data_IF_454936756203
#
_entry.id   IF_454936756203
#
_cell.length_a   1.000
_cell.length_b   1.000
_cell.length_c   1.000
_cell.angle_alpha   90.00
_cell.angle_beta   90.00
_cell.angle_gamma   90.00
#
_symmetry.space_group_name_H-M   'P 1'
#
loop_
_entity.id
_entity.type
_entity.pdbx_description
1 polymer ?
#
# COMPACT_ATOMS: atom_id res chain seq x y z
N UNK A 1 14.32 39.52 36.50
CA UNK A 1 15.18 38.66 35.21
C UNK A 1 14.23 37.06 34.98
N UNK A 2 13.48 37.08 33.93
CA UNK A 2 12.83 36.47 32.85
C UNK A 2 14.14 35.46 32.55
N UNK A 3 14.00 33.80 32.86
CA UNK A 3 15.12 32.93 33.04
C UNK A 3 13.96 32.29 31.84
N UNK A 4 14.18 32.97 30.58
CA UNK A 4 13.83 32.25 28.98
C UNK A 4 14.20 30.82 28.97
N UNK A 5 13.14 29.82 29.12
CA UNK A 5 13.54 28.78 29.00
C UNK A 5 14.12 28.49 27.74
N UNK A 6 15.73 27.96 27.40
CA UNK A 6 16.35 28.04 26.60
C UNK A 6 15.64 26.81 25.36
N UNK A 7 15.36 27.01 24.42
CA UNK A 7 13.84 26.43 23.68
C UNK A 7 15.05 25.28 22.92
N UNK A 8 14.64 24.08 23.31
CA UNK A 8 15.14 22.48 22.63
C UNK A 8 15.50 22.91 21.39
N UNK A 9 16.80 22.77 20.66
CA UNK A 9 16.90 22.96 19.17
C UNK A 9 16.66 21.74 18.54
N UNK A 10 15.32 21.33 18.31
CA UNK A 10 15.10 20.05 18.12
C UNK A 10 15.23 20.21 15.94
N UNK A 11 15.22 21.17 15.53
CA UNK A 11 15.82 21.54 13.69
C UNK A 11 17.14 21.28 13.27
N UNK A 12 17.88 21.30 14.66
CA UNK A 12 19.63 20.63 14.46
C UNK A 12 20.12 19.21 14.74
N UNK A 13 18.94 18.79 15.54
CA UNK A 13 19.07 17.48 16.38
C UNK A 13 18.48 16.24 15.46
N UNK A 14 17.34 16.75 14.98
CA UNK A 14 16.63 15.51 14.47
C UNK A 14 16.80 15.65 13.14
N UNK A 15 17.56 16.42 12.21
CA UNK A 15 17.65 15.37 11.07
C UNK A 15 19.13 15.14 10.72
N UNK A 16 19.89 15.58 12.28
CA UNK A 16 21.17 14.80 11.85
C UNK A 16 21.61 13.29 12.57
N UNK A 17 20.00 12.95 13.39
CA UNK A 17 19.70 11.48 13.82
C UNK A 17 18.89 10.83 12.61
N UNK A 18 18.38 11.23 12.31
CA UNK A 18 17.42 10.32 10.88
C UNK A 18 18.39 10.32 10.17
N UNK A 19 19.33 11.36 9.52
CA UNK A 19 20.58 10.54 8.00
C UNK A 19 21.44 9.47 9.19
N UNK A 20 21.64 9.59 10.70
CA UNK A 20 22.61 8.58 11.36
C UNK A 20 21.72 7.19 11.13
N UNK A 21 20.22 7.23 11.60
CA UNK A 21 19.73 5.75 11.51
C UNK A 21 19.63 5.62 10.01
N UNK A 22 19.25 6.27 9.13
CA UNK A 22 19.31 5.82 7.55
C UNK A 22 20.67 4.93 7.33
N UNK A 23 21.95 6.06 7.32
CA UNK A 23 23.50 5.58 7.01
C UNK A 23 23.98 3.91 7.89
N UNK A 24 22.92 4.23 8.85
CA UNK A 24 23.57 2.73 9.76
C UNK A 24 22.84 1.10 9.94
N UNK A 25 21.72 1.62 8.83
CA UNK A 25 20.64 1.01 8.72
C UNK A 25 19.93 0.37 9.60
N UNK A 26 19.72 1.31 10.83
CA UNK A 26 19.39 0.95 12.27
C UNK A 26 18.42 0.22 12.70
N UNK A 27 17.60 0.30 12.02
CA UNK A 27 16.15 -0.14 11.88
C UNK A 27 16.10 -1.03 10.25
N UNK A 28 16.91 -1.80 10.25
CA UNK A 28 16.87 -3.06 9.23
C UNK A 28 16.56 -4.32 9.85
N UNK A 29 16.15 -5.02 9.51
CA UNK A 29 15.47 -6.43 9.97
C UNK A 29 16.67 -7.44 9.89
N UNK A 30 17.13 -8.21 10.02
CA UNK A 30 18.22 -9.35 9.36
C UNK A 30 17.62 -10.34 8.59
N UNK A 31 18.14 -11.05 7.52
CA UNK A 31 17.35 -12.01 6.74
C UNK A 31 18.29 -12.97 7.41
N UNK A 32 17.38 -14.54 7.31
CA UNK A 32 18.77 -15.72 7.36
C UNK A 32 19.46 -15.59 6.03
N UNK A 33 20.64 -15.76 6.56
CA UNK A 33 21.73 -15.50 5.16
C UNK A 33 22.50 -14.25 5.31
N UNK A 34 22.12 -12.78 6.13
CA UNK A 34 22.81 -11.99 6.41
C UNK A 34 23.73 -12.71 7.17
N UNK A 35 24.77 -11.48 7.20
CA UNK A 35 26.33 -11.67 8.16
C UNK A 35 26.33 -11.69 9.65
N UNK A 36 25.15 -10.66 9.72
CA UNK A 36 24.80 -10.14 11.27
C UNK A 36 22.94 -10.66 11.55
N UNK A 37 22.57 -11.63 10.62
CA UNK A 37 21.32 -12.58 11.32
C UNK A 37 21.66 -13.42 12.60
N UNK A 38 20.97 -13.29 13.43
CA UNK A 38 20.65 -14.03 14.72
C UNK A 38 19.86 -14.92 15.07
N UNK A 39 19.96 -16.29 14.65
CA UNK A 39 18.66 -17.33 14.53
C UNK A 39 18.26 -17.37 16.29
N UNK A 40 19.01 -17.40 16.86
CA UNK A 40 18.25 -17.31 18.34
C UNK A 40 17.21 -16.07 18.73
N UNK A 41 17.71 -14.68 17.75
CA UNK A 41 16.62 -13.70 18.31
C UNK A 41 14.88 -13.84 17.97
N UNK A 42 14.16 -13.75 18.73
CA UNK A 42 13.09 -13.70 18.42
C UNK A 42 12.10 -12.68 17.35
N UNK A 43 11.54 -13.17 16.87
CA UNK A 43 10.89 -12.60 15.04
C UNK A 43 9.62 -11.74 15.64
N UNK A 44 9.43 -10.52 15.37
CA UNK A 44 8.61 -9.45 15.43
C UNK A 44 8.35 -9.09 14.34
N UNK A 45 7.10 -9.20 13.85
CA UNK A 45 6.37 -8.25 12.52
C UNK A 45 5.35 -7.63 12.69
N UNK A 46 5.60 -6.31 12.31
CA UNK A 46 4.91 -5.28 12.88
C UNK A 46 4.51 -4.23 11.21
N UNK A 47 2.79 -4.07 11.25
CA UNK A 47 2.44 -3.84 9.94
C UNK A 47 1.44 -2.76 10.32
N UNK A 48 1.69 -1.66 9.44
CA UNK A 48 1.05 -0.15 9.38
C UNK A 48 -0.19 -0.16 8.12
N UNK A 49 -0.88 0.39 8.09
CA UNK A 49 -2.37 0.12 6.94
C UNK A 49 -1.18 1.16 6.23
N UNK A 50 -0.68 0.63 5.32
CA UNK A 50 -0.08 1.49 4.01
C UNK A 50 -0.77 2.69 3.72
N UNK A 51 -0.22 4.11 2.97
CA UNK A 51 -0.72 5.16 2.83
C UNK A 51 -1.17 5.35 1.65
N UNK A 52 -2.03 5.92 1.18
CA UNK A 52 -2.27 6.48 -0.22
C UNK A 52 -1.71 7.57 -0.50
N UNK A 53 -0.65 7.59 -1.64
CA UNK A 53 0.06 8.70 -2.27
C UNK A 53 -0.69 10.07 -2.66
N UNK A 54 -1.47 10.33 -1.66
CA UNK A 54 -2.14 11.69 -2.33
C UNK A 54 -1.17 12.80 -2.11
N UNK A 55 -2.09 13.88 -2.92
CA UNK A 55 -0.87 15.16 -3.65
C UNK A 55 -0.47 15.60 -1.88
N UNK A 56 -1.20 15.94 -1.34
CA UNK A 56 -1.20 16.68 -0.25
C UNK A 56 -0.59 15.93 0.75
N UNK A 57 -0.10 14.55 0.49
CA UNK A 57 0.75 13.77 1.57
C UNK A 57 0.13 13.58 2.77
N UNK A 58 0.79 13.23 4.38
CA UNK A 58 0.10 12.63 5.60
C UNK A 58 -0.42 13.99 6.14
N UNK A 59 -1.88 13.16 6.72
CA UNK A 59 -2.66 13.66 7.43
C UNK A 59 -2.49 13.10 8.92
N UNK A 60 -3.11 14.17 10.33
CA UNK A 60 -2.52 13.64 11.21
C UNK A 60 -2.96 12.31 11.93
N UNK A 61 -3.72 11.34 11.08
CA UNK A 61 -4.76 10.10 12.04
C UNK A 61 -3.28 9.09 11.15
N UNK A 62 -2.84 9.46 9.68
CA UNK A 62 -1.79 8.56 9.49
C UNK A 62 -0.49 8.46 10.99
N UNK A 63 -0.27 10.01 10.99
CA UNK A 63 0.83 9.75 12.52
C UNK A 63 0.61 9.35 13.42
N UNK A 64 -0.99 9.89 13.92
CA UNK A 64 -1.16 9.20 15.07
C UNK A 64 -1.62 7.41 14.95
N UNK A 65 -1.49 6.67 14.26
CA UNK A 65 -1.52 5.20 13.79
C UNK A 65 -0.36 4.95 13.97
N UNK A 66 0.77 5.22 13.02
CA UNK A 66 2.14 4.95 12.55
C UNK A 66 2.95 5.61 13.99
N UNK A 67 2.67 5.83 14.78
CA UNK A 67 3.21 6.46 16.16
C UNK A 67 3.05 5.39 17.11
N UNK A 68 1.82 4.06 17.31
CA UNK A 68 1.88 3.40 18.14
C UNK A 68 2.29 2.03 17.63
N UNK A 69 2.29 1.86 16.32
CA UNK A 69 3.27 0.64 16.06
C UNK A 69 4.86 0.79 15.97
N UNK A 70 5.37 2.30 15.73
CA UNK A 70 6.60 2.54 16.21
C UNK A 70 7.00 2.55 17.68
N UNK A 71 6.29 2.62 18.10
CA UNK A 71 6.65 2.75 19.85
C UNK A 71 6.66 0.85 19.80
N UNK A 72 5.75 0.26 19.38
CA UNK A 72 6.35 -1.10 19.32
C UNK A 72 6.67 -1.87 18.80
N UNK A 73 7.87 -1.36 17.89
CA UNK A 73 9.02 -1.77 17.34
C UNK A 73 9.81 -1.50 18.21
N UNK A 74 10.33 -0.51 18.43
CA UNK A 74 11.11 0.26 19.28
C UNK A 74 11.44 -0.48 20.87
N UNK A 75 9.57 -0.74 21.33
CA UNK A 75 10.32 -1.92 22.77
C UNK A 75 10.60 -3.31 22.08
N UNK A 76 10.08 -4.20 20.70
CA UNK A 76 10.80 -5.29 21.04
C UNK A 76 12.14 -5.17 20.42
N UNK A 77 12.57 -4.21 19.79
CA UNK A 77 13.99 -4.23 19.64
C UNK A 77 15.04 -3.97 20.73
N UNK A 78 14.23 -2.88 21.71
CA UNK A 78 15.26 -2.86 22.65
C UNK A 78 15.35 -4.25 23.74
N UNK A 79 13.86 -5.35 23.59
CA UNK A 79 13.83 -6.45 24.12
C UNK A 79 14.70 -7.53 23.58
N UNK A 80 15.38 -6.53 22.48
CA UNK A 80 16.30 -7.91 21.82
C UNK A 80 15.59 -9.03 20.40
N UNK A 81 15.03 -8.88 19.93
CA UNK A 81 13.85 -9.38 18.69
C UNK A 81 14.27 -8.50 17.70
N UNK A 82 14.67 -9.34 16.82
CA UNK A 82 14.73 -8.96 15.19
C UNK A 82 13.10 -8.55 14.66
N UNK A 83 13.15 -7.54 14.51
CA UNK A 83 12.15 -6.58 14.65
C UNK A 83 11.72 -6.18 12.62
N UNK A 84 10.95 -6.61 12.07
CA UNK A 84 10.53 -6.38 10.92
C UNK A 84 9.73 -5.03 10.72
N UNK A 85 9.58 -3.99 10.34
CA UNK A 85 8.26 -3.15 10.76
C UNK A 85 8.64 -2.07 8.91
N UNK A 86 7.85 -2.95 8.30
CA UNK A 86 7.90 -2.27 6.86
C UNK A 86 7.11 -1.04 6.32
N UNK A 87 7.88 -0.41 5.32
CA UNK A 87 6.59 0.39 4.66
C UNK A 87 6.02 0.24 3.44
N UNK A 88 5.02 0.78 2.89
CA UNK A 88 4.50 0.36 1.18
C UNK A 88 3.87 1.21 1.14
N UNK A 89 3.21 1.58 -0.16
CA UNK A 89 2.62 2.36 -0.83
C UNK A 89 1.48 1.65 -1.76
N UNK A 90 -0.06 1.67 -1.42
CA UNK A 90 -0.97 1.92 -2.27
C UNK A 90 -0.94 2.73 -3.07
N UNK A 91 -0.16 2.30 -4.29
CA UNK A 91 0.15 3.69 -5.09
C UNK A 91 -0.85 3.41 -6.79
N UNK A 92 -1.88 2.47 -6.15
CA UNK A 92 -2.74 2.24 -7.69
C UNK A 92 -4.12 3.01 -7.18
N UNK A 93 -4.52 4.09 -8.30
CA UNK A 93 -6.16 4.76 -7.71
C UNK A 93 -6.31 5.73 -8.40
N UNK A 94 -8.02 5.90 -8.83
CA UNK A 94 -8.80 6.34 -9.25
C UNK A 94 -8.33 7.90 -9.36
N UNK A 95 -8.12 8.38 -8.81
CA UNK A 95 -7.63 10.01 -8.70
C UNK A 95 -6.67 10.22 -9.47
N UNK A 96 -5.86 9.38 -9.50
CA UNK A 96 -4.38 9.56 -10.47
C UNK A 96 -4.64 9.62 -11.84
N UNK A 97 -5.37 9.58 -12.22
CA UNK A 97 -6.34 9.24 -13.73
C UNK A 97 -6.84 11.15 -14.04
N UNK A 98 -7.96 11.39 -13.42
CA UNK A 98 -8.40 12.45 -13.88
C UNK A 98 -7.57 13.70 -13.35
N UNK A 99 -6.39 13.66 -12.75
CA UNK A 99 -5.52 14.43 -12.31
C UNK A 99 -4.17 14.53 -13.70
N UNK A 100 -4.17 13.48 -14.14
CA UNK A 100 -3.45 13.22 -15.44
C UNK A 100 -3.74 13.77 -16.79
N UNK A 101 -5.06 13.72 -17.21
CA UNK A 101 -6.13 14.27 -17.97
C UNK A 101 -6.18 16.05 -17.81
N UNK A 102 -5.94 16.65 -16.35
CA UNK A 102 -6.39 18.01 -16.05
C UNK A 102 -5.29 18.63 -16.38
N UNK A 103 -4.00 17.88 -16.24
CA UNK A 103 -2.64 18.75 -16.10
C UNK A 103 -1.77 17.87 -17.33
N UNK A 104 -2.39 17.19 -18.43
CA UNK A 104 -1.68 16.14 -19.02
C UNK A 104 -0.38 15.96 -18.68
N UNK A 105 -0.35 15.71 -17.28
CA UNK A 105 0.90 14.77 -16.99
C UNK A 105 0.95 13.18 -16.68
N UNK A 106 1.59 12.39 -16.65
CA UNK A 106 1.38 11.04 -16.87
C UNK A 106 1.82 10.69 -15.33
N UNK A 107 0.31 9.61 -14.91
CA UNK A 107 -0.01 9.30 -13.45
C UNK A 107 1.65 8.72 -12.75
N UNK A 108 2.15 7.74 -13.71
CA UNK A 108 3.43 7.82 -13.27
C UNK A 108 4.25 8.93 -12.66
N UNK A 109 4.22 9.92 -13.27
CA UNK A 109 5.62 10.92 -12.59
C UNK A 109 4.86 11.68 -11.63
N UNK A 110 3.47 11.90 -11.58
CA UNK A 110 2.73 12.62 -10.50
C UNK A 110 2.85 11.33 -8.86
N UNK A 111 2.32 10.28 -9.23
CA UNK A 111 2.42 9.20 -8.12
C UNK A 111 4.06 8.96 -7.57
N UNK A 112 4.87 8.86 -8.40
CA UNK A 112 6.70 8.90 -8.11
C UNK A 112 7.09 10.36 -7.02
N UNK A 113 6.70 11.03 -7.42
CA UNK A 113 6.35 12.73 -6.74
C UNK A 113 5.68 12.72 -5.19
N UNK A 114 4.52 11.86 -5.42
CA UNK A 114 3.51 12.29 -3.93
C UNK A 114 4.35 11.08 -3.33
N UNK A 115 4.78 10.29 -3.18
CA UNK A 115 5.71 8.87 -2.48
C UNK A 115 6.65 9.58 -2.16
N UNK A 116 7.86 10.19 -3.15
CA UNK A 116 9.16 11.08 -2.40
C UNK A 116 8.68 11.98 -1.41
N UNK A 117 7.17 12.97 -1.71
CA UNK A 117 6.75 13.89 -0.40
C UNK A 117 6.67 13.25 0.64
N UNK A 118 5.77 12.11 0.28
CA UNK A 118 5.11 10.97 1.89
C UNK A 118 6.50 10.60 2.20
N UNK A 119 7.26 9.89 1.99
CA UNK A 119 8.52 9.18 2.00
C UNK A 119 9.05 9.99 3.12
N UNK A 120 9.54 11.15 3.04
CA UNK A 120 10.03 12.56 2.84
C UNK A 120 9.83 13.02 4.32
N UNK A 121 8.18 13.25 4.54
CA UNK A 121 7.32 13.39 5.76
C UNK A 121 7.16 12.20 6.82
N UNK A 122 7.63 10.64 6.46
CA UNK A 122 7.17 9.52 7.70
C UNK A 122 9.19 9.75 7.52
N UNK A 123 9.83 10.10 7.14
CA UNK A 123 11.92 9.65 7.88
C UNK A 123 11.57 11.54 8.58
N UNK A 124 11.22 12.47 8.32
CA UNK A 124 11.40 13.71 9.00
C UNK A 124 10.29 13.14 10.07
N UNK A 125 9.08 12.13 10.94
CA UNK A 125 8.85 12.16 12.07
C UNK A 125 9.84 11.31 12.53
N UNK A 126 10.35 10.44 12.06
CA UNK A 126 11.93 9.40 12.73
C UNK A 126 11.37 8.30 12.68
N UNK A 127 10.50 7.62 12.21
CA UNK A 127 9.98 6.77 12.57
C UNK A 127 11.09 5.64 12.54
N UNK A 128 10.77 4.49 12.83
CA UNK A 128 11.48 3.33 12.80
C UNK A 128 11.56 2.27 11.70
N UNK A 129 11.30 2.15 10.67
CA UNK A 129 10.72 1.72 9.59
C UNK A 129 11.93 1.11 8.96
N UNK A 130 11.79 -0.24 8.32
CA UNK A 130 13.01 -0.65 7.57
C UNK A 130 12.82 -0.20 5.94
N UNK A 131 13.74 1.15 5.47
CA UNK A 131 13.26 1.40 4.72
C UNK A 131 13.77 0.25 3.22
N UNK A 132 14.70 -0.52 3.55
CA UNK A 132 15.05 -1.43 2.65
C UNK A 132 14.06 -2.77 2.00
N UNK A 133 13.31 -2.61 3.00
CA UNK A 133 11.48 -3.36 3.09
C UNK A 133 10.74 -2.49 2.41
N UNK A 134 10.85 -1.32 1.60
CA UNK A 134 10.12 -0.71 0.67
C UNK A 134 9.16 -0.97 0.03
N UNK A 135 7.84 -1.20 -0.19
CA UNK A 135 7.01 -1.71 -1.99
C UNK A 135 6.60 -0.57 -1.90
N UNK A 136 5.87 -0.95 -3.61
CA UNK A 136 4.96 0.36 -4.33
C UNK A 136 4.08 -1.27 -5.15
N UNK A 137 2.53 -0.93 -4.53
CA UNK A 137 1.61 -2.19 -5.55
C UNK A 137 2.02 -1.15 -7.05
N UNK A 138 2.32 -0.26 -7.12
CA UNK A 138 2.48 -0.04 -8.80
C UNK A 138 3.77 -0.56 -9.47
N UNK A 139 4.72 -0.91 -8.32
CA UNK A 139 5.86 -1.81 -8.76
C UNK A 139 6.17 -3.09 -9.89
N UNK A 140 6.00 -3.34 -11.49
CA UNK A 140 6.32 -4.49 -11.56
C UNK A 140 6.55 -5.43 -11.03
N UNK A 141 7.72 -5.27 -9.98
CA UNK A 141 8.21 -6.36 -9.32
C UNK A 141 7.26 -6.75 -8.24
N UNK A 142 6.20 -6.03 -7.90
CA UNK A 142 5.33 -6.09 -6.99
C UNK A 142 4.03 -6.75 -7.57
N UNK A 143 3.28 -6.46 -8.51
CA UNK A 143 2.16 -6.39 -9.22
C UNK A 143 1.97 -8.12 -9.55
N UNK A 144 3.26 -8.36 -10.51
CA UNK A 144 3.73 -9.51 -11.26
C UNK A 144 3.02 -10.78 -10.00
N UNK A 145 3.05 -10.20 -9.41
CA UNK A 145 2.58 -11.62 -8.14
C UNK A 145 0.77 -11.75 -7.82
N UNK A 146 0.17 -10.09 -7.26
CA UNK A 146 -0.76 -10.46 -7.88
C UNK A 146 -1.93 -10.82 -8.77
N UNK A 147 -1.06 -10.56 -10.85
CA UNK A 147 -1.38 -11.15 -11.22
C UNK A 147 -1.20 -12.82 -11.34
N UNK A 148 0.10 -13.34 -10.76
CA UNK A 148 0.26 -14.86 -10.59
C UNK A 148 -0.92 -15.31 -9.88
N UNK A 149 -1.22 -14.55 -8.84
CA UNK A 149 -1.86 -15.61 -7.49
C UNK A 149 -4.05 -15.40 -8.31
N UNK A 150 -3.50 -14.38 -9.35
CA UNK A 150 -5.00 -14.49 -10.32
C UNK A 150 -4.83 -15.73 -11.25
N UNK A 151 -3.68 -15.96 -11.92
CA UNK A 151 -3.76 -16.94 -12.83
C UNK A 151 -3.87 -18.00 -12.21
N UNK A 152 -3.35 -18.47 -10.28
CA UNK A 152 -3.62 -19.62 -10.36
C UNK A 152 -5.05 -19.68 -9.83
N UNK A 153 -5.97 -18.81 -9.46
CA UNK A 153 -7.11 -18.35 -9.40
C UNK A 153 -8.01 -19.03 -10.58
N UNK A 154 -7.73 -18.23 -11.95
CA UNK A 154 -8.46 -18.44 -12.69
C UNK A 154 -8.37 -19.68 -13.68
N UNK A 155 -6.97 -20.81 -13.36
CA UNK A 155 -6.70 -21.94 -13.92
C UNK A 155 -7.09 -22.89 -12.89
N UNK A 156 -7.80 -22.89 -11.68
CA UNK A 156 -8.48 -23.67 -10.84
C UNK A 156 -9.82 -23.73 -11.20
N UNK A 157 -10.01 -25.17 -10.60
CA UNK A 157 -11.97 -25.13 -10.20
C UNK A 157 -11.94 -25.63 -8.65
N UNK A 158 -12.99 -25.59 -7.81
CA UNK A 158 -13.14 -26.11 -6.83
C UNK A 158 -13.87 -27.39 -6.91
N UNK A 159 -13.16 -28.63 -6.43
CA UNK A 159 -13.89 -30.00 -6.49
C UNK A 159 -14.92 -30.39 -5.26
N UNK A 160 -15.74 -30.22 -5.58
CA UNK A 160 -16.28 -30.92 -4.15
C UNK A 160 -16.31 -32.53 -3.91
N UNK A 161 -16.09 -33.04 -4.44
CA UNK A 161 -15.60 -34.15 -4.18
C UNK A 161 -14.14 -34.77 -3.04
N UNK A 162 -13.53 -33.48 -3.67
CA UNK A 162 -12.01 -33.89 -2.70
C UNK A 162 -12.21 -32.56 -2.31
N UNK A 163 -13.05 -31.61 -2.15
CA UNK A 163 -12.88 -30.48 -1.26
C UNK A 163 -11.76 -29.43 -1.44
N UNK A 164 -11.15 -29.72 -2.68
CA UNK A 164 -9.57 -28.63 -3.04
C UNK A 164 -10.09 -27.95 -4.05
N UNK A 165 -9.24 -27.13 -4.27
CA UNK A 165 -9.19 -26.81 -5.57
C UNK A 165 -7.75 -27.47 -6.03
N UNK A 166 -8.40 -27.68 -7.73
CA UNK A 166 -7.61 -28.18 -8.67
C UNK A 166 -7.67 -27.97 -10.20
N UNK A 167 -6.44 -28.35 -10.42
CA UNK A 167 -6.19 -27.59 -12.14
C UNK A 167 -7.49 -27.42 -12.90
N UNK A 168 -7.87 -26.63 -13.77
CA UNK A 168 -9.20 -26.46 -14.42
C UNK A 168 -8.97 -27.93 -15.46
N UNK A 169 -7.82 -28.07 -16.09
CA UNK A 169 -7.39 -28.97 -17.07
C UNK A 169 -7.85 -30.76 -16.57
N UNK A 170 -8.35 -30.73 -15.15
CA UNK A 170 -8.80 -32.10 -15.08
C UNK A 170 -10.43 -31.86 -14.48
N UNK A 171 -10.95 -30.27 -15.01
CA UNK A 171 -12.51 -30.64 -15.01
C UNK A 171 -12.86 -31.51 -15.98
N UNK A 172 -14.00 -32.30 -16.13
CA UNK A 172 -14.29 -33.41 -17.23
C UNK A 172 -15.78 -32.42 -17.51
N UNK A 173 -16.56 -31.79 -17.31
CA UNK A 173 -17.75 -31.18 -17.98
C UNK A 173 -17.50 -30.57 -19.41
N UNK A 174 -18.40 -30.41 -19.70
CA UNK A 174 -18.64 -29.23 -21.28
C UNK A 174 -18.32 -27.98 -20.57
N UNK A 175 -18.18 -27.15 -19.52
CA UNK A 175 -18.02 -25.91 -19.69
C UNK A 175 -16.86 -25.56 -17.98
N UNK A 176 -15.92 -25.70 -18.85
CA UNK A 176 -14.81 -25.01 -17.76
C UNK A 176 -15.02 -23.60 -16.71
N UNK A 177 -15.69 -22.85 -17.62
CA UNK A 177 -15.98 -21.06 -16.79
C UNK A 177 -16.93 -21.17 -15.43
N UNK A 178 -18.29 -21.83 -15.75
CA UNK A 178 -18.75 -22.45 -14.67
C UNK A 178 -18.27 -22.96 -13.83
N UNK A 179 -17.30 -23.36 -13.46
CA UNK A 179 -16.78 -24.01 -12.35
C UNK A 179 -15.02 -23.00 -11.96
N UNK A 180 -14.85 -22.10 -12.51
CA UNK A 180 -13.08 -21.60 -12.60
C UNK A 180 -13.52 -20.84 -11.07
N UNK A 181 -12.81 -20.29 -10.34
CA UNK A 181 -12.59 -19.89 -9.34
C UNK A 181 -12.68 -18.20 -9.44
N UNK A 182 -12.08 -17.64 -10.76
CA UNK A 182 -12.37 -16.49 -11.76
C UNK A 182 -12.88 -16.48 -13.00
N UNK A 183 -13.79 -15.57 -13.18
CA UNK A 183 -14.33 -15.72 -14.62
C UNK A 183 -14.51 -14.39 -15.23
N UNK A 184 -14.53 -14.50 -16.26
CA UNK A 184 -15.09 -13.02 -16.96
C UNK A 184 -16.67 -12.84 -17.08
N UNK A 185 -17.26 -11.73 -17.14
CA UNK A 185 -18.52 -11.65 -16.54
C UNK A 185 -18.90 -10.26 -17.33
N UNK A 186 -20.05 -9.86 -17.37
CA UNK A 186 -20.89 -8.68 -17.93
C UNK A 186 -21.11 -7.97 -16.54
N UNK A 187 -20.71 -7.32 -15.53
CA UNK A 187 -21.05 -7.02 -14.28
C UNK A 187 -21.93 -5.17 -14.93
N UNK A 188 -23.18 -4.72 -14.05
CA UNK A 188 -23.85 -3.67 -13.99
C UNK A 188 -22.62 -2.42 -13.33
N UNK A 189 -21.98 -1.68 -13.95
CA UNK A 189 -21.47 -1.02 -12.99
C UNK A 189 -21.92 0.76 -12.84
N UNK A 190 -21.28 1.70 -11.70
CA UNK A 190 -21.31 3.02 -12.46
C UNK A 190 -20.77 3.73 -12.99
N UNK A 191 -21.35 3.93 -13.84
CA UNK A 191 -20.78 4.34 -15.14
C UNK A 191 -20.84 6.42 -14.92
N UNK A 192 -19.94 6.81 -15.06
CA UNK A 192 -20.31 8.54 -15.19
C UNK A 192 -19.47 9.17 -16.44
N UNK A 193 -20.84 9.24 -17.53
CA UNK A 193 -19.84 9.99 -18.93
C UNK A 193 -18.84 11.34 -19.17
N UNK A 194 -19.25 12.29 -17.96
CA UNK A 194 -18.31 13.83 -18.03
C UNK A 194 -17.02 13.29 -17.33
N UNK A 195 -16.75 12.39 -16.31
CA UNK A 195 -15.77 11.71 -15.95
C UNK A 195 -14.85 10.94 -16.98
N UNK A 196 -15.98 10.11 -17.69
CA UNK A 196 -15.30 9.25 -18.78
C UNK A 196 -14.77 7.77 -17.57
N UNK A 197 -15.21 7.48 -16.77
CA UNK A 197 -14.99 6.54 -15.68
C UNK A 197 -15.72 5.96 -15.05
N UNK A 198 -15.38 4.52 -14.20
CA UNK A 198 -16.36 3.60 -13.54
C UNK A 198 -16.21 4.31 -11.93
N UNK A 199 -17.37 4.47 -11.26
CA UNK A 199 -17.43 5.09 -10.08
C UNK A 199 -17.62 3.87 -8.90
N UNK A 200 -16.66 4.30 -7.80
CA UNK A 200 -17.20 3.06 -6.62
C UNK A 200 -18.46 3.53 -6.10
N UNK A 201 -19.14 2.54 -5.14
CA UNK A 201 -20.43 3.28 -4.67
C UNK A 201 -20.22 4.30 -3.92
N UNK A 202 -19.37 4.27 -2.94
CA UNK A 202 -19.12 5.45 -2.25
C UNK A 202 -18.97 6.76 -2.96
N UNK A 203 -18.60 6.57 -4.24
CA UNK A 203 -18.62 8.07 -4.69
C UNK A 203 -19.24 8.34 -5.80
N UNK A 204 -20.64 7.73 -5.59
CA UNK A 204 -22.14 7.91 -5.81
C UNK A 204 -22.84 8.71 -5.03
N UNK A 205 -23.34 9.72 -4.55
CA UNK A 205 -24.39 10.46 -3.97
C UNK A 205 -25.45 10.77 -4.93
N UNK A 206 -26.49 10.63 -4.28
CA UNK A 206 -28.24 10.26 -4.96
C UNK A 206 -28.20 10.34 -6.70
N UNK A 207 -27.35 9.29 -7.07
CA UNK A 207 -27.16 9.03 -8.59
C UNK A 207 -26.31 10.34 -9.27
N UNK A 208 -25.28 10.62 -8.30
CA UNK A 208 -24.42 11.86 -9.21
C UNK A 208 -23.27 11.32 -8.50
N UNK A 209 -22.04 11.82 -9.15
CA UNK A 209 -20.36 11.76 -8.56
C UNK A 209 -20.15 12.31 -8.13
N UNK A 210 -19.73 12.33 -6.34
CA UNK A 210 -19.23 13.30 -5.87
C UNK A 210 -18.06 14.61 -6.04
N UNK A 211 -17.34 13.39 -7.33
CA UNK A 211 -16.69 14.73 -7.43
C UNK A 211 -17.30 15.36 -8.72
N UNK A 212 -17.30 16.68 -8.90
CA UNK A 212 -18.49 17.17 -9.69
C UNK A 212 -19.83 17.13 -10.11
N UNK A 213 -20.40 16.15 -9.10
CA UNK A 213 -22.24 16.44 -9.04
C UNK A 213 -23.12 15.87 -10.61
N UNK A 214 -21.96 15.40 -10.99
CA UNK A 214 -22.60 14.35 -12.79
C UNK A 214 -23.26 13.52 -12.59
N UNK A 215 -24.75 13.19 -13.79
CA UNK A 215 -25.06 12.11 -13.19
C UNK A 215 -24.58 10.98 -14.06
N UNK A 216 -24.66 9.57 -12.73
CA UNK A 216 -24.45 8.38 -12.96
C UNK A 216 -25.29 7.30 -13.89
N UNK A 217 -24.98 6.83 -14.64
CA UNK A 217 -25.65 5.86 -15.06
C UNK A 217 -25.63 4.28 -14.86
N UNK A 218 -26.06 3.30 -14.68
CA UNK A 218 -25.60 1.66 -14.52
C UNK A 218 -25.17 1.68 -15.72
N UNK A 219 -23.84 0.93 -16.20
CA UNK A 219 -23.57 0.44 -17.96
C UNK A 219 -23.37 -1.02 -17.57
N UNK A 220 -23.73 -2.08 -17.95
CA UNK A 220 -22.93 -3.69 -17.88
C UNK A 220 -21.34 -3.41 -18.82
N UNK A 221 -20.31 -3.71 -18.24
CA UNK A 221 -19.03 -3.24 -18.37
C UNK A 221 -18.79 -4.99 -18.10
N UNK A 222 -17.46 -5.38 -19.08
CA UNK A 222 -16.77 -6.39 -19.11
C UNK A 222 -15.44 -6.64 -18.53
#
# INVERSE_FOLDING_TARGET
MSTQRKQYPFTEFEPRWQQHWLEAGAFRAANPGDADFDASKPKYYILDMFPYPSGDGLHVGHVEGYTATDILARFHRMQGFNVLHPMGWDAFGLPAEPYAIKTGQQPRVTTARNLDNVRRQLQAVGFSYDWDREVSTTDPGYFRWTQWIFLQLYNAWFNPATRKAEPICTYTGSDPDSVRLAYVAEMPVNWCPQLGTVLANEEVVDGKSEVGGFPVERRPLR
#
